data_IF_609677556215
#
_entry.id   IF_609677556215
#
_cell.length_a   1.000
_cell.length_b   1.000
_cell.length_c   1.000
_cell.angle_alpha   90.00
_cell.angle_beta   90.00
_cell.angle_gamma   90.00
#
_symmetry.space_group_name_H-M   'P 1'
#
loop_
_entity.id
_entity.type
_entity.pdbx_description
1 polymer ?
#
# COMPACT_ATOMS: atom_id res chain seq x y z
N UNK A 1 22.19 -0.25 -29.97
CA UNK A 1 22.88 0.59 -28.95
C UNK A 1 21.51 0.33 -28.15
N UNK A 2 22.65 -0.06 -26.75
CA UNK A 2 21.64 -0.79 -25.48
C UNK A 2 21.58 0.62 -24.35
N UNK A 3 20.45 0.93 -24.07
CA UNK A 3 19.81 1.82 -22.87
C UNK A 3 20.53 1.96 -22.03
N UNK A 4 20.75 2.46 -21.17
CA UNK A 4 21.39 2.65 -20.03
C UNK A 4 20.95 1.79 -18.84
N UNK A 5 21.73 0.60 -18.61
CA UNK A 5 21.42 -0.51 -17.54
C UNK A 5 20.21 0.13 -16.45
N UNK A 6 21.54 0.92 -16.04
CA UNK A 6 20.82 1.34 -14.40
C UNK A 6 19.42 2.08 -14.10
N UNK A 7 19.68 3.04 -15.51
CA UNK A 7 17.90 4.05 -15.11
C UNK A 7 17.03 3.44 -16.06
N UNK A 8 16.91 2.39 -16.91
CA UNK A 8 16.03 1.70 -17.92
C UNK A 8 15.77 0.34 -16.90
N UNK A 9 16.54 0.11 -16.44
CA UNK A 9 16.01 -1.68 -15.82
C UNK A 9 15.03 -1.38 -14.13
N UNK A 10 13.97 0.05 -14.58
CA UNK A 10 13.00 -0.01 -13.43
C UNK A 10 11.85 -0.39 -13.94
N UNK A 11 11.71 -1.24 -14.89
CA UNK A 11 10.74 -1.98 -14.91
C UNK A 11 9.51 -1.28 -15.84
N UNK A 12 8.55 -1.92 -16.13
CA UNK A 12 7.64 -1.61 -17.13
C UNK A 12 6.88 -0.96 -16.50
N UNK A 13 6.68 0.31 -15.98
CA UNK A 13 5.40 0.82 -15.30
C UNK A 13 4.50 1.55 -16.04
N UNK A 14 2.71 1.04 -15.64
CA UNK A 14 1.71 1.63 -15.68
C UNK A 14 1.79 3.21 -14.95
N UNK A 15 0.92 4.23 -15.26
CA UNK A 15 0.67 4.88 -14.19
C UNK A 15 -0.43 4.89 -13.06
N UNK A 16 -0.29 5.00 -12.08
CA UNK A 16 -0.98 5.48 -10.62
C UNK A 16 -1.93 6.45 -10.90
N UNK A 17 -3.38 6.55 -10.94
CA UNK A 17 -4.45 7.53 -11.39
C UNK A 17 -5.24 7.33 -10.25
N UNK A 18 -5.17 6.77 -9.52
CA UNK A 18 -6.18 7.13 -8.14
C UNK A 18 -5.73 5.99 -7.04
N UNK A 19 -6.48 6.16 -5.79
CA UNK A 19 -6.47 5.48 -4.78
C UNK A 19 -8.27 4.34 -4.78
N UNK A 20 -7.80 3.39 -3.89
CA UNK A 20 -9.40 2.73 -3.60
C UNK A 20 -8.96 2.47 -1.97
N UNK A 21 -10.20 3.06 -1.38
CA UNK A 21 -10.51 3.04 0.05
C UNK A 21 -11.41 2.61 0.47
N UNK A 22 -11.25 2.10 1.58
CA UNK A 22 -12.31 1.24 2.70
C UNK A 22 -13.43 2.18 3.72
N UNK A 23 -12.52 3.59 4.14
CA UNK A 23 -12.71 4.32 4.85
C UNK A 23 -13.09 5.39 4.60
N UNK A 24 -14.31 6.15 4.94
CA UNK A 24 -14.81 7.51 4.81
C UNK A 24 -13.64 8.88 5.05
N UNK A 25 -14.10 9.33 4.12
CA UNK A 25 -13.15 10.62 4.52
C UNK A 25 -12.91 11.32 5.80
N UNK A 26 -11.59 11.47 5.94
CA UNK A 26 -10.78 12.03 7.46
C UNK A 26 -11.84 13.69 7.07
N UNK A 27 -12.52 13.60 8.19
CA UNK A 27 -13.02 15.27 8.42
C UNK A 27 -11.96 16.29 8.67
N UNK A 28 -11.50 17.20 8.10
CA UNK A 28 -10.89 18.33 8.46
C UNK A 28 -10.70 18.50 9.93
N UNK A 29 -9.04 18.77 10.46
CA UNK A 29 -9.13 18.89 11.64
C UNK A 29 -9.09 17.43 12.13
N UNK A 30 -9.82 16.42 11.69
CA UNK A 30 -9.66 15.02 12.67
C UNK A 30 -8.21 14.57 12.19
N UNK A 31 -7.93 14.07 13.45
CA UNK A 31 -6.86 13.05 13.34
C UNK A 31 -7.42 11.33 13.23
N UNK A 32 -8.91 11.21 13.36
CA UNK A 32 -9.12 10.15 13.46
C UNK A 32 -9.24 9.74 12.11
N UNK A 33 -8.90 8.16 11.52
CA UNK A 33 -9.21 7.59 10.63
C UNK A 33 -10.91 7.99 10.25
N UNK A 34 -11.25 7.90 8.77
CA UNK A 34 -12.79 8.13 8.37
C UNK A 34 -13.57 6.51 9.23
N UNK A 35 -14.86 6.88 9.11
CA UNK A 35 -15.40 5.76 9.48
C UNK A 35 -15.39 4.29 8.36
N UNK A 36 -15.22 3.32 8.98
CA UNK A 36 -15.32 2.26 7.83
C UNK A 36 -16.43 1.97 7.12
N UNK A 37 -16.55 1.91 5.91
CA UNK A 37 -17.26 1.70 4.91
C UNK A 37 -18.00 0.05 4.13
N UNK A 38 -19.24 0.05 4.04
CA UNK A 38 -19.51 -1.10 3.46
C UNK A 38 -19.46 -1.14 2.26
N UNK A 39 -18.72 -0.64 1.43
CA UNK A 39 -18.66 0.12 0.37
C UNK A 39 -17.13 0.47 -0.04
N UNK A 40 -16.54 0.31 -1.45
CA UNK A 40 -15.12 0.84 -1.52
C UNK A 40 -15.53 2.64 -2.37
N UNK A 41 -14.53 3.37 -1.80
CA UNK A 41 -14.78 4.99 -2.10
C UNK A 41 -12.80 4.92 -3.05
N UNK A 42 -13.81 5.09 -4.25
CA UNK A 42 -13.08 5.24 -5.34
C UNK A 42 -12.27 6.89 -5.60
N UNK A 43 -11.01 7.16 -5.10
CA UNK A 43 -10.69 8.50 -5.75
C UNK A 43 -9.89 8.36 -6.95
N UNK A 44 -10.10 9.14 -8.06
CA UNK A 44 -9.33 9.84 -8.75
C UNK A 44 -7.98 10.79 -8.81
N UNK A 45 -7.02 11.37 -9.44
CA UNK A 45 -5.70 11.86 -9.16
C UNK A 45 -6.59 13.67 -9.70
N UNK A 46 -6.33 14.47 -9.54
CA UNK A 46 -6.23 15.51 -10.66
C UNK A 46 -6.45 15.17 -11.94
N UNK A 47 -6.90 15.61 -12.90
CA UNK A 47 -6.83 15.51 -14.35
C UNK A 47 -7.54 14.11 -14.60
N UNK A 48 -7.92 13.29 -13.91
CA UNK A 48 -8.37 11.96 -14.71
C UNK A 48 -10.29 11.93 -14.33
N UNK A 49 -10.73 12.79 -15.12
CA UNK A 49 -12.23 13.00 -15.06
C UNK A 49 -13.07 12.24 -16.24
N UNK A 50 -12.35 11.96 -16.96
CA UNK A 50 -12.39 10.75 -18.25
C UNK A 50 -12.63 9.26 -17.47
N UNK A 51 -11.82 9.26 -16.65
CA UNK A 51 -11.58 7.44 -15.84
C UNK A 51 -13.11 7.43 -14.68
N UNK A 52 -13.02 8.78 -14.06
CA UNK A 52 -14.32 9.10 -13.15
C UNK A 52 -15.74 9.08 -13.72
N UNK A 53 -15.94 9.25 -15.01
CA UNK A 53 -16.79 9.41 -16.02
C UNK A 53 -17.49 7.63 -16.12
N UNK A 54 -16.30 7.45 -16.59
CA UNK A 54 -16.35 5.58 -16.74
C UNK A 54 -16.34 4.86 -15.61
N UNK A 55 -16.04 5.32 -14.96
CA UNK A 55 -16.17 4.43 -13.45
C UNK A 55 -17.71 4.75 -12.96
N UNK A 56 -18.54 6.06 -12.88
CA UNK A 56 -19.48 5.86 -12.10
C UNK A 56 -20.51 5.64 -13.42
N UNK A 57 -19.98 5.75 -14.56
CA UNK A 57 -21.12 5.05 -15.29
C UNK A 57 -21.42 3.20 -14.91
N UNK A 58 -20.70 2.69 -14.98
CA UNK A 58 -20.60 1.49 -14.64
C UNK A 58 -21.15 1.07 -13.25
N UNK A 59 -20.20 1.19 -12.02
CA UNK A 59 -20.42 1.33 -10.56
C UNK A 59 -21.43 1.94 -10.40
N UNK A 60 -22.32 1.30 -9.59
CA UNK A 60 -23.23 1.80 -8.27
C UNK A 60 -22.19 2.93 -7.55
N UNK A 61 -23.14 4.27 -7.03
CA UNK A 61 -22.56 4.90 -5.86
C UNK A 61 -21.97 4.37 -4.48
N UNK A 62 -22.23 3.30 -4.83
CA UNK A 62 -21.97 2.54 -3.22
C UNK A 62 -21.43 1.12 -3.47
N UNK A 63 -20.30 0.65 -4.62
CA UNK A 63 -19.61 -0.45 -5.14
C UNK A 63 -19.06 -1.08 -4.18
N UNK A 64 -19.79 -2.54 -3.97
CA UNK A 64 -19.21 -3.17 -3.05
C UNK A 64 -18.06 -4.42 -3.70
N UNK A 65 -18.31 -4.09 -5.61
CA UNK A 65 -17.65 -5.36 -5.85
C UNK A 65 -17.37 -4.43 -7.07
N UNK A 66 -16.06 -4.85 -7.02
CA UNK A 66 -14.85 -4.18 -8.41
C UNK A 66 -14.47 -5.06 -9.42
N UNK A 67 -14.62 -5.53 -10.26
CA UNK A 67 -13.56 -6.18 -11.46
C UNK A 67 -12.48 -5.36 -11.81
N UNK A 68 -11.21 -6.28 -11.54
CA UNK A 68 -10.22 -6.08 -11.77
C UNK A 68 -9.21 -6.90 -12.21
N UNK A 69 -7.97 -6.49 -12.29
CA UNK A 69 -6.95 -7.50 -13.20
C UNK A 69 -5.70 -6.45 -12.41
N UNK A 70 -4.40 -7.48 -12.51
CA UNK A 70 -2.93 -7.40 -11.92
C UNK A 70 -2.54 -7.12 -12.64
N UNK A 71 -1.57 -5.76 -12.58
CA UNK A 71 -0.82 -5.64 -13.91
C UNK A 71 0.21 -6.50 -13.78
N UNK A 72 0.53 -7.24 -13.17
CA UNK A 72 2.17 -7.96 -13.43
C UNK A 72 1.92 -9.04 -12.61
N UNK A 73 2.88 -10.48 -13.29
CA UNK A 73 3.01 -11.55 -12.96
C UNK A 73 3.64 -11.52 -11.35
N UNK A 74 4.41 -10.69 -11.16
CA UNK A 74 4.86 -10.81 -9.85
C UNK A 74 3.92 -10.31 -8.45
N UNK A 75 3.74 -10.92 -7.55
CA UNK A 75 2.78 -10.33 -6.60
C UNK A 75 3.68 -9.42 -5.90
N UNK A 76 5.77 -9.07 -5.44
CA UNK A 76 5.70 -8.12 -4.97
C UNK A 76 5.38 -6.60 -5.77
N UNK A 77 5.54 -6.46 -6.68
CA UNK A 77 5.03 -5.48 -7.56
C UNK A 77 3.59 -5.48 -7.64
N UNK A 78 2.59 -6.29 -7.36
CA UNK A 78 0.77 -6.19 -7.25
C UNK A 78 0.92 -5.44 -5.91
N UNK A 79 1.75 -6.49 -5.08
CA UNK A 79 0.68 -6.42 -3.71
C UNK A 79 2.11 -5.99 -2.76
N UNK A 80 2.25 -4.85 -1.81
CA UNK A 80 3.16 -4.23 -1.07
C UNK A 80 2.90 -4.50 0.41
N UNK A 81 3.28 -5.17 1.17
CA UNK A 81 2.69 -5.28 2.48
C UNK A 81 3.68 -5.61 3.30
N UNK A 82 3.75 -4.12 4.23
CA UNK A 82 5.19 -3.91 5.22
C UNK A 82 4.45 -3.77 6.47
N UNK A 83 4.98 -3.88 7.40
CA UNK A 83 4.83 -3.07 8.50
C UNK A 83 5.76 -1.81 8.85
N UNK A 84 4.76 -1.08 9.07
CA UNK A 84 5.34 0.90 8.43
C UNK A 84 5.04 1.49 9.63
N UNK A 85 6.11 2.58 10.28
CA UNK A 85 6.05 3.55 11.07
C UNK A 85 6.04 5.45 10.20
N UNK A 86 5.47 5.95 10.78
CA UNK A 86 4.90 7.29 10.34
C UNK A 86 5.11 8.32 10.99
N UNK A 87 5.92 9.19 11.50
CA UNK A 87 5.92 10.62 11.71
C UNK A 87 5.76 11.79 11.08
N UNK A 88 5.38 12.74 11.38
CA UNK A 88 4.74 13.86 10.67
C UNK A 88 5.13 14.23 8.81
N UNK A 89 4.15 12.95 8.62
CA UNK A 89 3.87 12.60 7.14
C UNK A 89 5.18 11.91 6.17
N UNK A 90 6.05 11.24 7.61
CA UNK A 90 7.54 10.92 6.68
C UNK A 90 7.62 9.28 7.64
N UNK A 91 7.99 8.60 6.78
CA UNK A 91 7.83 7.13 6.86
C UNK A 91 9.51 7.23 7.71
N UNK A 92 9.22 6.66 9.22
CA UNK A 92 10.83 6.57 9.90
C UNK A 92 11.10 5.31 10.04
N UNK A 93 10.17 3.88 10.20
CA UNK A 93 10.86 3.04 9.64
C UNK A 93 9.76 1.81 8.99
N UNK A 94 10.15 1.11 8.15
CA UNK A 94 9.69 -0.54 7.60
C UNK A 94 10.65 -1.60 7.69
N UNK A 95 9.69 -2.82 8.40
CA UNK A 95 9.95 -3.88 8.25
C UNK A 95 9.12 -5.00 7.73
N UNK A 96 9.83 -5.79 7.41
CA UNK A 96 9.18 -7.30 6.79
C UNK A 96 8.17 -8.43 7.86
N UNK A 97 8.15 -8.12 8.98
CA UNK A 97 7.85 -8.89 10.07
C UNK A 97 8.94 -9.60 10.73
N UNK A 98 10.40 -9.74 9.96
CA UNK A 98 11.05 -10.81 10.77
C UNK A 98 12.45 -9.28 10.99
N UNK A 99 12.82 -8.25 10.32
CA UNK A 99 13.77 -7.80 10.45
C UNK A 99 13.17 -6.53 9.84
N UNK A 100 13.52 -5.66 10.42
CA UNK A 100 13.62 -3.70 9.54
C UNK A 100 14.54 -3.84 8.32
N UNK A 101 13.73 -3.31 7.40
CA UNK A 101 14.38 -2.97 6.51
C UNK A 101 14.81 -1.23 6.09
N UNK A 102 14.40 -0.59 6.63
CA UNK A 102 14.70 0.39 6.86
C UNK A 102 14.42 1.25 8.20
N UNK A 103 15.71 2.28 8.72
CA UNK A 103 15.05 2.75 10.06
C UNK A 103 15.70 4.27 9.81
N UNK A 104 15.31 5.44 9.95
CA UNK A 104 15.84 6.32 10.20
C UNK A 104 15.42 7.39 11.92
N UNK A 105 16.47 7.62 12.21
CA UNK A 105 15.82 8.77 13.71
C UNK A 105 15.21 9.82 13.21
N UNK A 106 14.34 9.99 13.41
CA UNK A 106 13.45 11.36 13.46
C UNK A 106 13.84 12.71 13.15
N UNK A 107 14.62 12.98 14.20
CA UNK A 107 15.30 13.96 14.94
C UNK A 107 16.26 14.53 14.35
N UNK A 108 17.03 13.59 14.15
CA UNK A 108 18.59 13.88 13.06
C UNK A 108 18.46 13.45 11.58
N UNK A 109 17.63 13.05 10.60
CA UNK A 109 17.51 12.05 9.72
C UNK A 109 18.68 11.18 10.04
N UNK A 110 19.29 10.71 10.52
CA UNK A 110 20.06 9.90 10.37
C UNK A 110 19.59 8.50 10.39
N UNK A 111 20.01 7.74 9.29
CA UNK A 111 20.02 6.32 8.78
C UNK A 111 20.53 5.40 9.97
N UNK A 112 19.68 4.56 10.46
CA UNK A 112 19.26 3.53 11.54
C UNK A 112 19.42 2.47 10.76
N UNK A 113 19.12 1.75 9.85
CA UNK A 113 18.70 0.95 9.19
C UNK A 113 18.67 0.78 8.03
N UNK A 114 19.65 0.33 6.60
CA UNK A 114 19.25 0.41 5.39
C UNK A 114 19.50 -1.25 4.77
N UNK A 115 18.51 -1.41 4.15
CA UNK A 115 18.85 -3.17 3.38
C UNK A 115 18.84 -3.61 4.04
N UNK A 116 17.91 -3.94 5.29
CA UNK A 116 18.03 -5.04 6.58
C UNK A 116 19.00 -5.24 7.55
N UNK A 117 20.32 -4.08 7.22
CA UNK A 117 21.80 -4.18 8.08
C UNK A 117 21.43 -2.73 9.11
N UNK A 118 21.94 -2.55 10.28
CA UNK A 118 21.93 -1.55 11.15
C UNK A 118 23.65 -1.01 10.83
N UNK A 119 23.42 -0.08 10.65
CA UNK A 119 24.27 1.08 10.25
C UNK A 119 25.62 0.86 11.21
N UNK A 120 25.21 0.45 12.77
CA UNK A 120 26.65 0.82 13.56
C UNK A 120 27.15 -0.84 13.45
N UNK A 121 26.31 -1.81 13.26
CA UNK A 121 26.80 -3.00 13.53
C UNK A 121 27.31 -4.08 12.11
N UNK A 122 26.41 -3.41 11.57
CA UNK A 122 26.52 -4.34 9.98
C UNK A 122 25.53 -6.01 9.93
N UNK A 123 24.38 -5.84 10.88
CA UNK A 123 24.30 -6.87 11.49
C UNK A 123 22.81 -7.03 10.92
N UNK A 124 21.78 -7.51 10.76
CA UNK A 124 20.31 -7.92 10.47
C UNK A 124 19.89 -7.05 11.92
N UNK A 125 19.19 -5.94 11.93
CA UNK A 125 18.16 -5.78 13.42
C UNK A 125 17.04 -6.41 13.12
N UNK A 126 16.63 -7.12 14.39
CA UNK A 126 15.29 -7.72 13.94
C UNK A 126 14.41 -6.79 14.48
N UNK A 127 12.85 -6.95 13.85
CA UNK A 127 12.02 -6.52 14.37
C UNK A 127 10.98 -7.19 15.61
N UNK A 128 10.43 -6.33 16.55
CA UNK A 128 9.36 -6.75 17.01
C UNK A 128 8.26 -5.69 16.92
N UNK A 129 6.81 -6.01 16.52
CA UNK A 129 6.09 -5.31 16.98
C UNK A 129 5.87 -4.36 17.65
N UNK A 130 6.21 -4.57 19.32
CA UNK A 130 6.37 -3.56 20.21
C UNK A 130 7.39 -2.81 20.29
N UNK A 131 8.46 -2.44 19.43
CA UNK A 131 9.19 -2.00 19.08
C UNK A 131 8.67 -0.43 19.38
N UNK A 132 9.16 0.53 19.82
CA UNK A 132 9.19 2.11 19.95
C UNK A 132 9.80 2.37 18.68
N UNK A 133 9.92 2.64 17.77
CA UNK A 133 10.37 3.69 16.85
C UNK A 133 10.85 5.46 17.03
N UNK A 134 10.15 5.42 17.13
CA UNK A 134 9.99 7.55 17.85
C UNK A 134 9.03 7.42 18.92
N UNK A 135 9.07 8.48 19.57
CA UNK A 135 8.06 9.68 20.25
C UNK A 135 7.55 10.89 19.93
N UNK A 136 6.44 11.05 20.53
CA UNK A 136 6.27 12.21 19.79
C UNK A 136 5.30 13.07 21.13
N UNK A 137 5.38 14.17 21.44
CA UNK A 137 4.73 15.09 22.60
C UNK A 137 3.37 15.63 21.68
N UNK A 138 2.36 14.83 22.70
CA UNK A 138 0.39 15.50 21.95
C UNK A 138 0.26 16.99 22.66
N UNK A 139 -0.75 17.31 22.14
CA UNK A 139 -1.59 18.21 22.83
C UNK A 139 -1.21 18.51 24.59
N UNK A 140 -0.96 17.59 25.29
CA UNK A 140 -1.07 17.66 26.68
C UNK A 140 0.36 17.78 27.21
N UNK A 141 1.27 17.79 26.62
CA UNK A 141 2.56 17.23 26.76
C UNK A 141 2.83 15.92 27.07
N UNK A 142 2.19 15.02 26.80
CA UNK A 142 2.04 13.57 26.92
C UNK A 142 3.41 12.69 25.77
N UNK A 143 3.92 12.24 26.10
CA UNK A 143 4.89 11.32 24.94
C UNK A 143 3.96 10.12 24.63
N UNK A 144 4.00 10.11 23.22
CA UNK A 144 2.62 9.19 22.75
C UNK A 144 4.24 8.04 21.99
N UNK A 145 4.04 6.74 21.98
CA UNK A 145 5.28 6.09 21.64
C UNK A 145 4.48 6.00 19.95
N UNK A 146 5.36 6.03 18.98
CA UNK A 146 5.45 5.31 16.96
C UNK A 146 5.59 4.23 17.47
N UNK A 147 4.89 3.49 17.60
CA UNK A 147 5.27 1.69 16.67
C UNK A 147 4.99 1.58 14.89
N UNK A 148 5.63 0.61 14.58
CA UNK A 148 5.16 0.21 13.52
C UNK A 148 3.77 -0.58 12.78
N UNK A 149 3.17 0.43 12.34
CA UNK A 149 1.61 -0.41 11.83
C UNK A 149 1.17 -1.17 10.33
N UNK A 150 0.67 -2.46 10.15
CA UNK A 150 1.02 -3.22 9.35
C UNK A 150 0.05 -2.29 8.35
N UNK A 151 0.51 -2.00 7.00
CA UNK A 151 0.02 -1.53 5.65
C UNK A 151 0.34 -2.25 4.60
N UNK A 152 -0.87 -1.80 3.69
CA UNK A 152 -1.64 -3.51 2.72
C UNK A 152 -1.13 -2.12 1.66
N UNK A 153 -0.48 -1.70 0.27
CA UNK A 153 -0.67 -1.06 -1.00
C UNK A 153 -1.37 -2.75 -2.37
N UNK A 154 -2.11 -2.56 -2.57
CA UNK A 154 -2.87 -3.71 -3.96
C UNK A 154 -3.06 -2.85 -5.47
N UNK A 155 -1.99 -3.11 -5.92
CA UNK A 155 -2.34 -1.94 -7.38
C UNK A 155 -3.17 -3.05 -8.31
N UNK A 156 -4.39 -2.25 -8.87
CA UNK A 156 -4.93 -2.56 -9.86
C UNK A 156 -5.11 -2.23 -11.19
N UNK A 157 -5.77 -3.18 -11.75
CA UNK A 157 -6.32 -1.97 -13.02
C UNK A 157 -7.89 -2.70 -13.13
N UNK A 158 -8.21 -1.38 -13.16
CA UNK A 158 -10.13 -1.71 -13.77
C UNK A 158 -10.36 -1.51 -15.02
N UNK A 159 -10.91 -2.83 -15.86
CA UNK A 159 -10.58 -2.76 -16.95
C UNK A 159 -12.04 -1.73 -17.81
N UNK A 160 -12.88 -1.65 -17.11
CA UNK A 160 -14.12 -0.71 -17.32
C UNK A 160 -13.16 0.62 -17.81
N UNK A 161 -12.14 1.21 -17.12
CA UNK A 161 -11.63 2.43 -17.27
C UNK A 161 -10.41 2.30 -18.66
N UNK A 162 -10.66 1.56 -19.63
CA UNK A 162 -10.04 0.99 -20.91
C UNK A 162 -9.23 1.57 -21.33
N UNK A 163 -8.19 1.32 -20.25
CA UNK A 163 -6.75 1.95 -19.90
C UNK A 163 -5.97 1.45 -19.37
N UNK A 164 -4.46 1.29 -19.54
CA UNK A 164 -3.66 0.76 -18.97
C UNK A 164 -2.95 1.32 -17.76
N UNK A 165 -3.99 1.70 -16.45
CA UNK A 165 -3.78 2.75 -15.48
C UNK A 165 -3.79 1.64 -14.28
N UNK A 166 -3.18 1.90 -13.08
CA UNK A 166 -3.64 1.27 -11.92
C UNK A 166 -3.81 2.17 -11.24
N UNK A 167 -5.33 1.81 -10.16
CA UNK A 167 -5.50 2.57 -8.86
C UNK A 167 -5.03 1.21 -7.82
N UNK A 168 -4.47 2.03 -6.27
CA UNK A 168 -4.17 1.25 -5.45
C UNK A 168 -4.99 1.23 -4.39
N UNK A 169 -5.29 0.28 -4.13
CA UNK A 169 -6.34 -0.02 -2.72
C UNK A 169 -5.52 -0.11 -1.53
N UNK A 170 -5.59 0.46 -0.48
CA UNK A 170 -5.01 0.56 0.94
C UNK A 170 -5.49 -0.31 2.01
N UNK A 171 -5.22 -0.90 2.47
CA UNK A 171 -5.31 -1.09 3.99
C UNK A 171 -4.28 -1.09 4.85
N UNK A 172 -4.91 -1.03 6.36
CA UNK A 172 -3.86 -1.22 7.07
C UNK A 172 -4.56 -2.69 8.21
N UNK A 173 -5.31 -3.50 7.71
CA UNK A 173 -6.57 -4.36 8.07
C UNK A 173 -5.65 -5.69 8.19
N UNK A 174 -4.79 -6.27 9.18
CA UNK A 174 -3.99 -7.67 9.29
C UNK A 174 -4.26 -8.46 8.82
N UNK A 175 -5.89 -8.92 8.72
CA UNK A 175 -6.65 -9.54 8.11
C UNK A 175 -6.77 -9.83 6.68
N UNK A 176 -6.87 -8.39 6.53
CA UNK A 176 -6.89 -7.95 4.77
C UNK A 176 -5.78 -8.51 4.28
N UNK A 177 -4.47 -8.28 4.94
CA UNK A 177 -3.24 -8.66 4.42
C UNK A 177 -3.01 -9.91 4.12
N UNK A 178 -3.53 -10.67 5.40
CA UNK A 178 -3.64 -11.98 5.20
C UNK A 178 -3.90 -12.51 4.21
N UNK A 179 -5.42 -12.37 4.16
CA UNK A 179 -6.28 -12.87 3.05
C UNK A 179 -5.65 -12.54 1.53
N UNK A 180 -5.64 -11.03 1.40
CA UNK A 180 -4.94 -11.29 -0.13
C UNK A 180 -3.88 -11.80 -0.69
N UNK A 181 -2.76 -11.60 0.78
CA UNK A 181 -1.31 -12.85 0.14
C UNK A 181 -1.82 -14.11 -0.29
N UNK A 182 -2.85 -14.76 1.15
CA UNK A 182 -2.85 -16.22 0.91
C UNK A 182 -3.75 -16.47 -0.89
N UNK A 183 -5.03 -15.04 -1.22
CA UNK A 183 -5.02 -15.06 -2.41
C UNK A 183 -4.24 -15.59 -3.69
N UNK A 184 -3.31 -14.59 -3.25
CA UNK A 184 -2.73 -14.02 -4.72
C UNK A 184 -1.50 -15.06 -5.02
N UNK A 185 -1.14 -15.69 -4.16
CA UNK A 185 -0.50 -17.01 -3.81
C UNK A 185 -1.56 -18.13 -4.46
N UNK A 186 -2.69 -18.15 -3.98
CA UNK A 186 -3.71 -19.39 -4.39
C UNK A 186 -3.42 -18.99 -6.24
N UNK A 187 -4.54 -18.21 -6.41
CA UNK A 187 -4.00 -17.57 -7.85
C UNK A 187 -3.25 -17.92 -8.94
N UNK A 188 -1.89 -17.67 -8.28
CA UNK A 188 -0.39 -18.03 -8.85
C UNK A 188 -0.40 -19.10 -8.92
N UNK A 189 -0.78 -19.93 -8.30
CA UNK A 189 -0.27 -21.50 -7.99
C UNK A 189 -1.03 -22.07 -8.94
N UNK A 190 -2.38 -21.85 -9.25
CA UNK A 190 -3.52 -22.60 -9.84
C UNK A 190 -3.28 -22.10 -11.45
N UNK A 191 -2.50 -20.98 -11.99
CA UNK A 191 -2.21 -20.08 -13.17
C UNK A 191 -0.57 -20.38 -13.80
N UNK A 192 -0.12 -21.49 -13.08
CA UNK A 192 1.40 -21.64 -13.54
C UNK A 192 2.38 -20.42 -13.25
N UNK A 193 1.92 -19.23 -12.63
CA UNK A 193 2.75 -18.57 -12.13
C UNK A 193 2.22 -17.32 -12.52
N UNK A 194 0.89 -17.20 -13.73
CA UNK A 194 0.49 -16.37 -14.28
C UNK A 194 -0.40 -15.39 -13.19
N UNK A 195 -0.25 -14.17 -13.17
CA UNK A 195 -0.91 -13.48 -12.41
C UNK A 195 -1.51 -12.02 -13.49
N UNK A 196 -1.20 -11.52 -14.34
CA UNK A 196 -1.10 -10.63 -15.03
C UNK A 196 -2.63 -10.89 -16.14
N UNK A 197 -3.56 -9.98 -16.31
CA UNK A 197 -5.00 -9.94 -17.00
C UNK A 197 -5.64 -10.99 -16.35
N UNK A 198 -5.43 -11.94 -15.48
CA UNK A 198 -6.32 -12.57 -14.67
C UNK A 198 -7.72 -11.95 -14.51
N UNK A 199 -9.03 -12.21 -14.92
CA UNK A 199 -10.00 -11.01 -14.39
C UNK A 199 -10.64 -11.79 -12.74
N UNK A 200 -10.27 -10.75 -11.92
CA UNK A 200 -10.78 -10.86 -10.51
C UNK A 200 -11.82 -10.06 -9.74
N UNK A 201 -12.84 -10.59 -9.27
CA UNK A 201 -13.97 -9.98 -8.63
C UNK A 201 -13.19 -9.64 -7.05
N UNK A 202 -12.92 -7.98 -6.64
CA UNK A 202 -12.63 -8.08 -5.47
C UNK A 202 -13.80 -7.33 -5.20
N UNK A 203 -14.07 -7.90 -3.52
CA UNK A 203 -15.45 -7.63 -3.07
C UNK A 203 -15.00 -7.07 -1.21
N UNK A 204 -16.16 -5.61 -0.95
CA UNK A 204 -15.51 -5.62 0.46
C UNK A 204 -16.40 -6.30 1.11
N UNK A 205 -15.81 -6.81 2.63
CA UNK A 205 -16.50 -7.53 3.10
C UNK A 205 -16.43 -6.10 4.24
N UNK A 206 -17.36 -5.75 5.03
CA UNK A 206 -17.01 -4.91 6.58
C UNK A 206 -17.00 -5.72 7.38
#
# INVERSE_FOLDING_TARGET
MSPIITMTDKGVGFAEIGSIRKGAEKKEGDKRPGKDLEYFRVEFNEGEDEAEKLFANHYPDEPKLLDILLPFNEIGRCWDAWYEAYLAGAMIARADGEIYIYQRNHETGEVLVNNGLDENTGRPKLFRKEDVVATWENKKKEEVPVTCKPVGRLRVILPVLQRLAFLTLHTSSIHDIINISQQLEGIRKINDGILVGIPIVMKRVP
#
